data_IF_719992829319
#
_entry.id   IF_719992829319
#
_cell.length_a   1.000
_cell.length_b   1.000
_cell.length_c   1.000
_cell.angle_alpha   90.00
_cell.angle_beta   90.00
_cell.angle_gamma   90.00
#
_symmetry.space_group_name_H-M   'P 1'
#
loop_
_entity.id
_entity.type
_entity.pdbx_description
1 polymer ?
#
# COMPACT_ATOMS: atom_id res chain seq x y z
N UNK A 1 33.02 -19.55 43.53
CA UNK A 1 32.64 -19.74 41.42
C UNK A 1 31.16 -20.14 41.38
N UNK A 2 30.47 -19.82 40.23
CA UNK A 2 29.32 -19.14 40.10
C UNK A 2 28.64 -18.80 40.47
N UNK A 3 28.28 -17.47 39.81
CA UNK A 3 27.39 -16.73 39.11
C UNK A 3 26.65 -16.65 37.97
N UNK A 4 25.03 -17.49 38.64
CA UNK A 4 23.62 -17.97 37.40
C UNK A 4 23.44 -16.78 36.82
N UNK A 5 23.98 -16.27 35.88
CA UNK A 5 23.25 -15.52 34.29
C UNK A 5 21.67 -16.12 34.19
N UNK A 6 21.10 -15.10 35.15
CA UNK A 6 19.43 -15.37 34.87
C UNK A 6 19.57 -14.26 33.62
N UNK A 7 19.84 -15.20 32.12
CA UNK A 7 19.01 -14.50 30.87
C UNK A 7 17.55 -13.98 30.88
N UNK A 8 17.69 -12.66 31.48
CA UNK A 8 15.95 -12.18 31.36
C UNK A 8 15.91 -12.33 29.89
N UNK A 9 15.28 -13.20 29.27
CA UNK A 9 14.47 -13.07 28.04
C UNK A 9 13.18 -12.52 28.09
N UNK A 10 13.24 -11.20 28.38
CA UNK A 10 12.43 -10.47 28.09
C UNK A 10 11.61 -10.50 26.80
N UNK A 11 10.21 -12.07 27.28
CA UNK A 11 9.67 -11.92 25.87
C UNK A 11 9.36 -10.46 25.21
N UNK A 12 9.74 -10.04 24.36
CA UNK A 12 9.30 -8.91 23.58
C UNK A 12 8.04 -8.64 23.33
N UNK A 13 6.91 -8.29 23.80
CA UNK A 13 5.67 -7.84 23.67
C UNK A 13 5.88 -7.50 21.91
N UNK A 14 5.05 -8.54 21.11
CA UNK A 14 4.93 -8.16 19.71
C UNK A 14 4.66 -6.95 19.41
N UNK A 15 5.93 -5.94 19.15
CA UNK A 15 5.28 -4.67 18.91
C UNK A 15 4.57 -4.67 17.83
N UNK A 16 3.58 -3.48 17.68
CA UNK A 16 2.25 -3.59 16.94
C UNK A 16 3.02 -3.37 15.81
N UNK A 17 2.55 -4.19 14.65
CA UNK A 17 3.24 -4.34 13.21
C UNK A 17 2.45 -3.18 12.54
N UNK A 18 3.43 -2.10 12.01
CA UNK A 18 2.82 -1.08 10.89
C UNK A 18 2.20 -1.94 9.99
N UNK A 19 0.81 -1.21 9.37
CA UNK A 19 0.05 -1.38 8.42
C UNK A 19 -0.20 -0.36 7.74
N UNK A 20 -1.34 -0.48 6.46
CA UNK A 20 -1.56 0.22 5.32
C UNK A 20 -3.00 0.30 5.83
N UNK A 21 -4.26 1.17 6.32
CA UNK A 21 -5.52 0.80 6.80
C UNK A 21 -5.86 1.36 5.16
N UNK A 22 -6.87 0.26 4.69
CA UNK A 22 -7.60 0.44 4.10
C UNK A 22 -9.30 0.53 4.36
N UNK A 23 -9.88 1.49 3.65
CA UNK A 23 -11.25 1.46 3.87
C UNK A 23 -12.22 0.15 3.32
N UNK A 24 -12.84 -0.26 3.99
CA UNK A 24 -14.00 -1.58 3.42
C UNK A 24 -15.23 -1.34 2.40
N UNK A 25 -15.12 0.07 2.63
CA UNK A 25 -16.39 0.99 1.20
C UNK A 25 -15.21 0.58 0.46
N UNK A 26 -14.24 0.76 0.00
CA UNK A 26 -12.94 0.91 -1.37
C UNK A 26 -13.02 -0.46 -1.66
N UNK A 27 -12.59 -1.54 -0.76
CA UNK A 27 -12.42 -3.00 -0.91
C UNK A 27 -14.24 -3.81 -1.78
N UNK A 28 -15.34 -2.89 -1.24
CA UNK A 28 -16.59 -3.34 -1.61
C UNK A 28 -16.14 -3.06 -3.10
N UNK A 29 -16.04 -1.70 -3.29
CA UNK A 29 -16.08 -0.91 -4.79
C UNK A 29 -15.28 -1.54 -5.91
N UNK A 30 -14.54 -1.78 -5.49
CA UNK A 30 -13.48 -2.70 -6.18
C UNK A 30 -13.02 -4.45 -5.57
N UNK A 31 -14.12 -4.87 -5.60
CA UNK A 31 -13.86 -6.43 -5.44
C UNK A 31 -13.78 -6.90 -6.44
N UNK A 32 -14.10 -6.65 -7.93
CA UNK A 32 -13.02 -7.61 -8.88
C UNK A 32 -12.21 -6.97 -9.65
N UNK A 33 -11.66 -5.63 -9.14
CA UNK A 33 -10.51 -4.94 -9.70
C UNK A 33 -9.41 -4.88 -8.50
N UNK A 34 -8.52 -5.90 -8.70
CA UNK A 34 -7.57 -5.99 -7.52
C UNK A 34 -6.44 -4.84 -7.84
N UNK A 35 -6.49 -4.79 -8.94
CA UNK A 35 -5.28 -3.98 -9.29
C UNK A 35 -5.85 -2.16 -8.79
N UNK A 36 -7.09 -2.23 -9.21
CA UNK A 36 -7.15 -0.63 -8.24
C UNK A 36 -6.99 -0.77 -6.31
N UNK A 37 -7.35 -1.64 -6.24
CA UNK A 37 -7.19 -1.55 -4.72
C UNK A 37 -5.74 -1.76 -4.78
N UNK A 38 -4.63 -2.37 -5.29
CA UNK A 38 -3.28 -2.36 -5.24
C UNK A 38 -2.83 -0.84 -5.69
N UNK A 39 -3.33 0.16 -6.31
CA UNK A 39 -2.83 1.12 -6.71
C UNK A 39 -3.16 2.01 -5.41
N UNK A 40 -4.15 1.88 -5.10
CA UNK A 40 -4.46 2.46 -3.41
C UNK A 40 -3.52 2.10 -2.37
N UNK A 41 -3.58 0.85 -2.85
CA UNK A 41 -2.29 0.65 -1.54
C UNK A 41 -0.72 1.08 -1.71
N UNK A 42 -0.42 1.51 -3.26
CA UNK A 42 1.21 1.75 -3.46
C UNK A 42 1.18 3.34 -2.95
N UNK A 43 -0.19 3.97 -3.37
CA UNK A 43 -0.02 5.53 -3.18
C UNK A 43 -0.22 5.91 -1.68
N UNK A 44 -1.06 5.58 -0.85
CA UNK A 44 -1.14 5.07 0.64
C UNK A 44 0.13 4.67 1.46
N UNK A 45 0.95 3.56 0.87
CA UNK A 45 2.21 3.67 1.47
C UNK A 45 3.20 5.06 1.34
N UNK A 46 3.13 5.05 0.42
CA UNK A 46 3.88 6.25 -0.13
C UNK A 46 3.41 7.69 1.03
N UNK A 47 2.21 7.48 0.96
CA UNK A 47 1.70 8.99 1.77
C UNK A 47 2.16 8.75 3.13
N UNK A 48 2.10 7.54 4.02
CA UNK A 48 2.28 7.20 5.51
C UNK A 48 3.63 7.56 5.31
N UNK A 49 4.59 7.44 4.39
CA UNK A 49 6.00 7.75 4.56
C UNK A 49 6.94 9.41 4.31
N UNK A 50 6.01 10.21 3.10
CA UNK A 50 5.84 11.70 2.92
C UNK A 50 5.06 12.26 3.78
N UNK A 51 4.15 12.46 4.79
CA UNK A 51 2.82 12.65 5.63
C UNK A 51 2.51 14.27 4.46
N UNK A 52 2.26 13.58 3.09
CA UNK A 52 1.53 14.30 2.18
C UNK A 52 1.17 14.01 0.76
N UNK A 53 0.57 14.74 0.11
CA UNK A 53 1.19 14.22 -1.21
C UNK A 53 1.87 13.88 -2.42
N UNK A 54 2.02 13.35 -3.03
CA UNK A 54 3.58 12.47 -3.34
C UNK A 54 3.47 12.70 -4.65
N UNK A 55 4.23 13.33 -5.48
CA UNK A 55 4.40 13.43 -7.29
C UNK A 55 4.53 12.21 -7.27
N UNK A 56 3.69 11.03 -7.82
CA UNK A 56 4.18 9.32 -8.41
C UNK A 56 3.37 9.63 -9.93
N UNK A 57 3.84 9.08 -10.91
CA UNK A 57 3.53 8.93 -12.08
C UNK A 57 3.09 7.09 -12.02
N UNK A 58 2.72 7.17 -13.05
CA UNK A 58 2.36 5.65 -13.40
C UNK A 58 3.32 4.63 -13.78
N UNK A 59 4.27 5.34 -14.51
CA UNK A 59 5.88 4.66 -14.66
C UNK A 59 6.16 4.51 -13.50
N UNK A 60 6.43 5.22 -12.45
CA UNK A 60 7.18 4.87 -10.90
C UNK A 60 6.42 4.27 -10.68
N UNK A 61 5.18 4.16 -10.65
CA UNK A 61 4.37 2.60 -9.96
C UNK A 61 4.63 1.49 -10.79
N UNK A 62 4.72 1.34 -12.03
CA UNK A 62 5.17 0.47 -12.47
C UNK A 62 6.67 -0.13 -12.59
N UNK A 63 7.54 0.95 -12.41
CA UNK A 63 9.17 0.40 -12.11
C UNK A 63 9.32 0.09 -10.77
N UNK A 64 8.13 -0.13 -10.03
CA UNK A 64 8.11 -0.02 -8.40
C UNK A 64 7.60 -1.37 -8.86
N UNK A 65 7.12 -1.99 -9.25
CA UNK A 65 6.63 -3.62 -9.10
C UNK A 65 7.11 -4.42 -10.22
N UNK A 66 8.24 -3.69 -11.44
CA UNK A 66 8.83 -4.22 -12.38
C UNK A 66 9.07 -6.13 -12.15
N UNK A 67 8.17 -6.64 -12.80
CA UNK A 67 8.72 -7.76 -12.71
C UNK A 67 6.42 -8.14 -12.95
N UNK A 68 5.69 -7.14 -13.32
CA UNK A 68 4.46 -7.55 -13.31
C UNK A 68 4.06 -7.34 -15.08
N UNK A 69 3.15 -8.39 -15.70
CA UNK A 69 2.50 -7.83 -16.71
C UNK A 69 1.80 -6.59 -16.64
N UNK A 70 1.44 -5.75 -15.78
CA UNK A 70 0.63 -4.68 -15.68
C UNK A 70 1.36 -3.61 -16.41
N UNK A 71 0.41 -3.02 -17.43
CA UNK A 71 1.37 -2.11 -18.21
C UNK A 71 0.70 -0.30 -17.96
N UNK A 72 1.74 0.62 -17.69
CA UNK A 72 1.57 1.76 -16.88
C UNK A 72 0.06 2.30 -17.83
N UNK A 73 -0.74 2.03 -18.69
CA UNK A 73 -1.91 2.46 -19.41
C UNK A 73 -2.69 1.80 -18.31
N UNK A 74 -2.93 0.86 -17.92
CA UNK A 74 -3.69 0.14 -17.20
C UNK A 74 -3.51 0.71 -15.61
N UNK A 75 -2.33 1.08 -15.07
CA UNK A 75 -2.32 1.85 -13.55
C UNK A 75 -2.82 3.45 -13.73
N UNK A 76 -2.84 4.09 -15.20
CA UNK A 76 -3.04 5.38 -15.39
C UNK A 76 -4.63 5.11 -15.10
N UNK A 77 -5.07 4.20 -16.01
CA UNK A 77 -6.70 3.94 -15.78
C UNK A 77 -7.32 4.01 -13.93
N UNK A 78 -6.54 3.17 -13.10
CA UNK A 78 -7.17 2.78 -12.34
C UNK A 78 -6.90 4.26 -11.17
N UNK A 79 -5.77 4.85 -11.27
CA UNK A 79 -5.79 6.36 -10.67
C UNK A 79 -6.73 6.99 -11.10
N UNK A 80 -7.07 7.61 -12.15
CA UNK A 80 -8.26 8.00 -12.80
C UNK A 80 -9.74 7.45 -12.39
N UNK A 81 -10.09 6.09 -12.14
CA UNK A 81 -10.64 6.22 -11.62
C UNK A 81 -11.22 6.01 -10.26
N UNK A 82 -9.83 5.79 -9.30
CA UNK A 82 -10.13 5.72 -8.26
C UNK A 82 -10.29 7.12 -7.62
N UNK A 83 -9.50 8.21 -8.66
CA UNK A 83 -9.45 9.69 -8.65
C UNK A 83 -11.48 10.52 -9.10
N UNK A 84 -11.71 10.30 -9.97
CA UNK A 84 -12.51 10.30 -10.13
C UNK A 84 -14.02 9.50 -8.75
N UNK A 85 -14.12 8.55 -8.41
CA UNK A 85 -15.02 8.14 -7.00
C UNK A 85 -14.17 8.11 -5.98
N UNK A 86 -13.39 9.55 -5.99
CA UNK A 86 -13.10 10.08 -4.54
C UNK A 86 -12.27 9.30 -3.61
N UNK A 87 -11.87 8.19 -4.21
CA UNK A 87 -10.47 7.56 -3.09
C UNK A 87 -9.45 7.91 -2.96
N UNK A 88 -8.64 8.87 -4.13
CA UNK A 88 -7.69 9.52 -4.29
C UNK A 88 -7.93 10.90 -4.48
N UNK A 89 -6.73 11.88 -3.83
CA UNK A 89 -7.06 12.97 -4.25
C UNK A 89 -5.86 13.61 -4.86
N UNK A 90 -6.32 13.83 -6.77
CA UNK A 90 -5.17 14.35 -7.32
C UNK A 90 -4.83 15.85 -7.32
N UNK A 91 -3.84 16.62 -7.11
CA UNK A 91 -3.33 17.85 -6.81
C UNK A 91 -2.56 18.11 -8.23
N UNK A 92 -3.18 18.94 -9.00
CA UNK A 92 -2.27 19.45 -10.14
C UNK A 92 -1.23 20.07 -9.26
N UNK A 93 0.30 20.18 -9.34
CA UNK A 93 0.90 21.31 -9.05
C UNK A 93 1.51 21.65 -10.10
N UNK A 94 2.76 22.79 -9.75
CA UNK A 94 3.57 23.12 -10.99
C UNK A 94 4.03 22.64 -11.77
N UNK A 95 5.12 21.05 -10.94
CA UNK A 95 5.23 20.29 -11.37
C UNK A 95 4.29 19.22 -12.94
N UNK A 96 5.63 18.52 -13.64
CA UNK A 96 4.66 17.53 -14.48
C UNK A 96 3.79 16.66 -13.90
N UNK A 97 4.12 15.88 -12.82
CA UNK A 97 3.53 14.62 -11.91
C UNK A 97 2.59 14.97 -11.29
N UNK A 98 1.37 14.43 -11.43
CA UNK A 98 0.25 14.61 -10.36
C UNK A 98 0.73 14.11 -9.13
N UNK A 99 0.71 15.12 -7.89
CA UNK A 99 0.54 14.65 -7.08
C UNK A 99 -0.70 13.83 -6.26
N UNK A 100 -0.52 12.57 -5.70
CA UNK A 100 -1.37 11.26 -5.94
C UNK A 100 -1.39 11.62 -3.87
N UNK A 101 -2.88 11.51 -3.31
CA UNK A 101 -2.81 11.33 -2.17
C UNK A 101 -4.32 10.46 -1.35
N UNK A 102 -4.22 9.51 -0.61
CA UNK A 102 -4.99 8.85 -0.41
C UNK A 102 -6.36 9.33 0.18
N UNK A 103 -7.40 9.32 0.06
CA UNK A 103 -8.77 9.48 1.09
C UNK A 103 -9.45 8.39 1.59
N UNK A 104 -10.33 9.04 2.59
CA UNK A 104 -11.25 7.75 3.58
C UNK A 104 -12.83 7.72 2.65
N UNK A 105 -13.04 8.42 1.65
CA UNK A 105 -14.06 8.64 0.87
C UNK A 105 -14.26 9.88 0.28
N UNK A 106 -15.09 10.18 -0.70
CA UNK A 106 -14.70 11.52 -1.57
C UNK A 106 -14.95 12.69 0.01
N UNK A 107 -14.46 13.51 -0.78
CA UNK A 107 -13.95 14.81 0.22
C UNK A 107 -13.35 14.40 1.71
N UNK A 108 -12.73 13.64 2.27
CA UNK A 108 -12.60 12.82 3.55
C UNK A 108 -11.13 12.40 3.32
N UNK A 109 -10.01 13.42 2.69
CA UNK A 109 -8.98 13.27 2.51
C UNK A 109 -7.89 12.71 3.76
N UNK A 110 -7.00 11.71 3.82
CA UNK A 110 -6.06 11.56 5.23
C UNK A 110 -5.79 12.39 5.40
N UNK A 111 -5.47 12.73 7.13
CA UNK A 111 -4.78 13.55 7.53
C UNK A 111 -3.71 12.70 8.62
N UNK A 112 -2.51 13.10 7.86
CA UNK A 112 -1.38 12.07 8.23
C UNK A 112 -0.90 12.29 9.91
N UNK A 113 -0.83 13.98 10.56
CA UNK A 113 -0.92 14.18 11.61
C UNK A 113 -2.24 13.82 12.53
N UNK A 114 -2.91 13.36 12.31
CA UNK A 114 -4.31 13.15 13.16
C UNK A 114 -4.12 11.46 13.56
N UNK A 115 -4.72 11.35 14.60
CA UNK A 115 -5.08 9.57 14.84
C UNK A 115 -5.21 9.01 13.76
N UNK A 116 -4.60 7.42 13.81
CA UNK A 116 -5.33 6.70 12.69
C UNK A 116 -5.62 7.58 11.20
N UNK A 117 -4.38 8.24 11.35
CA UNK A 117 -4.21 9.21 9.70
C UNK A 117 -5.90 9.71 9.35
N UNK A 118 -6.71 10.46 10.78
CA UNK A 118 -7.88 11.26 10.23
C UNK A 118 -8.83 9.88 10.09
N UNK A 119 -8.66 8.88 10.66
CA UNK A 119 -10.12 7.86 9.88
C UNK A 119 -11.43 8.51 10.30
N UNK A 120 -12.60 8.89 9.95
CA UNK A 120 -13.26 9.13 10.56
C UNK A 120 -14.21 7.75 10.85
N UNK A 121 -15.14 8.06 11.95
CA UNK A 121 -15.61 8.03 13.12
C UNK A 121 -16.72 6.61 12.28
N UNK A 122 -16.61 5.41 12.07
CA UNK A 122 -17.71 4.30 11.42
C UNK A 122 -17.06 3.72 10.20
N UNK A 123 -16.04 4.55 10.13
CA UNK A 123 -15.01 3.63 8.72
C UNK A 123 -14.63 2.43 9.17
N UNK A 124 -14.84 1.45 8.64
CA UNK A 124 -14.09 0.00 9.11
C UNK A 124 -13.07 -0.04 7.79
N UNK A 125 -11.52 -0.63 8.67
CA UNK A 125 -10.74 -1.02 7.48
C UNK A 125 -10.27 -2.03 7.62
N UNK A 126 -9.53 -2.19 6.76
CA UNK A 126 -8.35 -3.78 6.57
C UNK A 126 -7.44 -3.24 6.56
N UNK A 127 -6.43 -4.00 8.02
CA UNK A 127 -5.36 -3.37 8.16
C UNK A 127 -4.28 -4.95 7.24
N UNK A 128 -3.81 -3.81 6.38
CA UNK A 128 -2.56 -4.30 5.12
C UNK A 128 -1.24 -4.27 5.80
N UNK A 129 -0.65 -5.06 6.75
CA UNK A 129 0.50 -5.41 7.03
C UNK A 129 1.72 -4.56 5.94
N UNK A 130 2.50 -3.54 6.60
CA UNK A 130 3.33 -2.24 5.67
C UNK A 130 4.75 -3.23 5.13
N UNK A 131 5.15 -4.12 5.60
CA UNK A 131 5.68 -5.54 5.52
C UNK A 131 5.75 -5.79 4.13
N UNK A 132 4.26 -6.10 3.86
CA UNK A 132 4.03 -7.23 2.75
C UNK A 132 4.64 -6.14 1.27
N UNK A 133 4.56 -4.83 1.44
CA UNK A 133 4.77 -3.86 0.53
C UNK A 133 6.42 -4.00 0.39
N UNK A 134 7.16 -3.41 2.18
CA UNK A 134 8.34 -3.03 2.06
C UNK A 134 9.29 -4.13 1.76
N UNK A 135 9.26 -5.05 2.64
CA UNK A 135 9.83 -6.50 2.13
C UNK A 135 9.70 -7.55 0.57
N UNK A 136 8.51 -7.72 0.61
CA UNK A 136 8.29 -7.98 -0.83
C UNK A 136 8.35 -7.43 -2.17
N UNK A 137 8.04 -6.02 -2.08
CA UNK A 137 8.21 -4.91 -3.21
C UNK A 137 9.21 -4.49 -3.27
N UNK A 138 10.21 -4.10 -2.18
CA UNK A 138 10.95 -2.58 -1.80
C UNK A 138 10.03 -1.34 -1.25
N UNK A 139 11.10 -0.26 -1.21
CA UNK A 139 10.76 0.66 -1.51
C UNK A 139 10.72 1.57 -2.38
N UNK A 140 10.04 3.06 -2.73
CA UNK A 140 10.53 3.91 -3.58
C UNK A 140 10.05 5.20 -2.60
N UNK A 141 11.22 6.35 -3.41
CA UNK A 141 11.36 7.37 -3.09
C UNK A 141 11.07 8.17 -4.31
N UNK A 142 9.78 8.98 -4.19
CA UNK A 142 9.45 9.54 -5.04
C UNK A 142 9.75 10.77 -5.64
N UNK A 143 10.50 10.92 -6.88
CA UNK A 143 11.51 12.47 -7.39
C UNK A 143 10.12 13.56 -7.76
N UNK A 144 10.11 14.81 -7.54
CA UNK A 144 9.61 15.86 -8.31
C UNK A 144 10.00 15.58 -9.43
N UNK A 145 9.41 16.80 -10.45
CA UNK A 145 9.45 17.06 -11.62
C UNK A 145 9.66 15.90 -12.66
N UNK A 146 10.94 15.39 -13.57
CA UNK A 146 10.48 14.47 -14.57
C UNK A 146 11.56 14.06 -14.09
N UNK A 147 12.19 13.57 -12.98
CA UNK A 147 12.74 12.75 -12.48
C UNK A 147 12.62 11.39 -12.29
N UNK A 148 13.04 10.60 -12.30
CA UNK A 148 12.23 8.91 -12.23
C UNK A 148 12.31 8.76 -10.53
N UNK A 149 11.65 7.76 -10.38
CA UNK A 149 11.64 7.78 -8.58
C UNK A 149 12.57 6.85 -8.19
N UNK A 150 13.15 6.51 -7.17
CA UNK A 150 14.23 6.13 -6.88
C UNK A 150 13.92 4.56 -6.21
N UNK A 151 14.51 3.76 -6.63
CA UNK A 151 13.99 2.27 -5.80
C UNK A 151 14.54 1.65 -5.33
N UNK A 152 14.68 1.39 -4.03
CA UNK A 152 15.73 0.34 -3.35
C UNK A 152 14.66 -1.32 -2.77
N UNK A 153 15.70 -2.16 -3.54
CA UNK A 153 15.06 -2.92 -3.44
C UNK A 153 16.04 -4.47 -2.45
N UNK A 154 15.94 -5.26 -1.83
CA UNK A 154 16.99 -6.03 -1.22
C UNK A 154 16.76 -7.57 -2.27
N UNK A 155 16.24 -7.33 -3.78
CA UNK A 155 15.83 -8.41 -4.26
C UNK A 155 15.86 -7.83 -6.04
N UNK A 156 16.49 -8.04 -6.83
CA UNK A 156 16.53 -7.86 -8.24
C UNK A 156 15.36 -7.21 -9.14
N UNK A 157 13.84 -8.29 -8.52
CA UNK A 157 12.95 -8.64 -8.93
C UNK A 157 11.75 -8.62 -7.71
N UNK A 158 10.89 -7.86 -7.47
CA UNK A 158 9.75 -7.92 -6.85
C UNK A 158 8.89 -8.88 -6.69
N UNK A 159 8.50 -10.21 -5.40
CA UNK A 159 8.02 -11.25 -4.98
C UNK A 159 6.63 -11.10 -5.36
N UNK A 160 5.91 -10.07 -5.00
CA UNK A 160 4.70 -9.35 -5.17
C UNK A 160 4.43 -8.28 -6.20
N UNK A 161 2.98 -7.95 -6.49
CA UNK A 161 2.91 -7.47 -7.74
C UNK A 161 1.22 -6.09 -7.02
N UNK A 162 0.93 -5.32 -7.48
CA UNK A 162 -0.20 -5.03 -7.29
C UNK A 162 -1.48 -5.79 -7.37
N UNK A 163 -1.35 -6.31 -7.97
CA UNK A 163 -2.71 -7.47 -8.26
C UNK A 163 -2.45 -8.75 -6.86
N UNK A 164 -1.16 -8.70 -6.78
CA UNK A 164 -1.00 -9.62 -5.20
C UNK A 164 -1.31 -8.81 -4.52
N UNK A 165 -1.27 -7.60 -3.84
CA UNK A 165 -1.42 -6.78 -2.95
C UNK A 165 -2.82 -6.29 -2.76
N UNK A 166 -3.24 -6.42 -3.85
CA UNK A 166 -5.06 -5.82 -3.69
C UNK A 166 -5.75 -7.45 -3.96
N UNK A 167 -5.42 -8.74 -4.38
CA UNK A 167 -5.74 -9.75 -3.95
C UNK A 167 -5.73 -10.49 -1.77
N UNK A 168 -4.63 -9.90 -2.01
CA UNK A 168 -4.34 -9.97 -0.31
C UNK A 168 -5.44 -9.11 0.34
N UNK A 169 -5.43 -7.98 0.32
CA UNK A 169 -6.37 -7.41 0.81
C UNK A 169 -8.38 -7.69 0.40
N UNK A 170 -8.33 -7.87 -0.59
CA UNK A 170 -9.88 -8.44 -0.72
C UNK A 170 -9.64 -9.66 -0.16
N UNK A 171 -8.70 -10.45 0.27
CA UNK A 171 -8.84 -12.31 0.45
C UNK A 171 -10.20 -12.09 1.85
N UNK A 172 -10.05 -11.56 2.42
CA UNK A 172 -10.96 -11.05 3.51
C UNK A 172 -11.94 -10.95 3.68
N UNK A 173 -13.04 -10.04 2.39
CA UNK A 173 -13.76 -9.42 2.41
C UNK A 173 -14.51 -10.54 1.34
N UNK A 174 -14.03 -11.15 0.50
CA UNK A 174 -14.49 -11.92 -0.78
C UNK A 174 -13.57 -13.09 -1.15
N UNK A 175 -14.26 -14.22 -1.37
CA UNK A 175 -13.80 -15.47 -1.48
C UNK A 175 -13.02 -15.30 -2.93
N UNK A 176 -11.99 -14.45 -2.80
CA UNK A 176 -11.00 -14.47 -4.32
C UNK A 176 -9.76 -15.32 -3.80
N UNK A 177 -10.07 -16.25 -4.78
CA UNK A 177 -8.70 -17.42 -4.64
C UNK A 177 -7.17 -16.78 -4.61
N UNK A 178 -6.33 -17.03 -3.48
CA UNK A 178 -4.87 -16.13 -3.26
C UNK A 178 -4.09 -16.36 -4.11
N UNK A 179 -3.49 -15.65 -4.78
CA UNK A 179 -2.54 -15.73 -6.20
C UNK A 179 -1.65 -16.88 -5.42
N UNK A 180 -1.12 -17.98 -6.69
CA UNK A 180 0.16 -18.53 -6.28
C UNK A 180 1.38 -17.80 -5.50
N UNK A 181 1.17 -16.83 -5.70
CA UNK A 181 2.61 -15.88 -5.03
C UNK A 181 2.58 -15.40 -3.35
N UNK A 182 0.96 -15.00 -3.20
CA UNK A 182 0.63 -15.32 -1.76
C UNK A 182 0.47 -16.03 -0.79
N UNK A 183 0.20 -17.44 -1.90
CA UNK A 183 0.47 -18.83 -0.81
C UNK A 183 2.06 -18.91 -0.77
N UNK A 184 2.88 -18.63 -1.73
CA UNK A 184 4.31 -18.81 -0.93
C UNK A 184 5.15 -18.06 -0.20
N UNK A 185 4.38 -16.88 -0.32
CA UNK A 185 4.85 -15.86 0.76
C UNK A 185 4.63 -16.24 2.23
N UNK A 186 3.70 -17.31 2.24
CA UNK A 186 2.92 -17.08 3.57
C UNK A 186 2.05 -16.28 4.17
N UNK A 187 1.94 -15.04 3.32
CA UNK A 187 0.80 -14.10 3.97
C UNK A 187 -1.43 -14.12 4.19
N UNK A 188 -1.10 -15.92 3.28
CA UNK A 188 -2.51 -16.27 3.37
C UNK A 188 -2.84 -17.30 4.87
N UNK A 189 -2.18 -16.40 5.76
CA UNK A 189 -2.22 -17.16 7.30
C UNK A 189 -2.70 -17.06 8.19
N UNK A 190 -2.84 -15.82 8.57
CA UNK A 190 -3.00 -14.90 9.69
C UNK A 190 -4.93 -14.40 9.46
N UNK A 191 -5.40 -15.45 9.95
CA UNK A 191 -7.10 -15.07 10.93
C UNK A 191 -6.72 -15.18 12.58
N UNK A 192 -6.66 -13.70 12.69
CA UNK A 192 -6.33 -13.46 13.84
C UNK A 192 -7.76 -12.36 14.13
#
# INVERSE_FOLDING_TARGET
>A
MSFPYYRNERHAEPRPQPYVPVPERLLRAFAHDPLAVGVYLAVARCALSTRGPIPLSPADISDWFTGTRTRNGAILRRIRTLVATGWLIAEHGQAIKLRLFPAWAPDQPWNPDAPQVGKPTGVRVRRVPLDLLDSYVGRIDPQPGRRAALITRYIDRPLLDLVDLGTYALTALTMIAPTPRLMLAGAVGHRR
#
